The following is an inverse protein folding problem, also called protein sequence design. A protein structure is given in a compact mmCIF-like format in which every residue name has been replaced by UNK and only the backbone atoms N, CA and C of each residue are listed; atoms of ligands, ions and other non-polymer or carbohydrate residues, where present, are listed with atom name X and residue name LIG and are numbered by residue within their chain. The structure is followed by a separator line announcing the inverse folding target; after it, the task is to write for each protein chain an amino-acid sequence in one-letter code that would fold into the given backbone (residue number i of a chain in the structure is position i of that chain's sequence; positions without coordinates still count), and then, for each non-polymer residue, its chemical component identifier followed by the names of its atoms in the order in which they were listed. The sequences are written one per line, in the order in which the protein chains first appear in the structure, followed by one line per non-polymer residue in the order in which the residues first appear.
data_IF_069844881175
#
_entry.id   IF_069844881175
#
_cell.length_a   1.000
_cell.length_b   1.000
_cell.length_c   1.000
_cell.angle_alpha   90.00
_cell.angle_beta   90.00
_cell.angle_gamma   90.00
#
_symmetry.space_group_name_H-M   'P 1'
#
loop_
_entity.id
_entity.type
_entity.pdbx_description
1 polymer ?
#
# COMPACT_ATOMS: atom_id res chain seq x y z
N UNK A 1 6.64 -10.16 2.29
CA UNK A 1 6.25 -8.71 1.56
C UNK A 1 7.07 -8.13 0.92
N UNK A 2 8.15 -8.76 -0.02
CA UNK A 2 9.13 -7.92 -1.27
C UNK A 2 8.72 -8.15 -2.53
N UNK A 3 7.06 -9.00 -2.40
CA UNK A 3 6.33 -9.60 -3.88
C UNK A 3 5.29 -8.78 -3.88
N UNK A 4 4.38 -8.02 -2.91
CA UNK A 4 3.24 -7.77 -2.69
C UNK A 4 2.60 -6.66 -3.22
N UNK A 5 2.46 -6.47 -4.48
CA UNK A 5 2.47 -5.02 -5.17
C UNK A 5 1.18 -4.54 -4.60
N UNK A 6 1.52 -3.23 -3.81
CA UNK A 6 0.47 -2.61 -3.13
C UNK A 6 -0.04 -1.20 -4.53
N UNK A 7 -1.14 -0.50 -4.25
CA UNK A 7 -1.15 0.99 -4.82
C UNK A 7 -1.96 1.68 -4.04
N UNK A 8 -1.20 2.76 -3.54
CA UNK A 8 -1.33 4.18 -2.84
C UNK A 8 -1.66 5.11 -3.83
N UNK A 9 -2.31 6.12 -2.78
CA UNK A 9 -2.67 7.14 -3.69
C UNK A 9 -4.24 7.50 -3.94
N UNK A 10 -4.41 8.21 -4.94
CA UNK A 10 -5.32 8.97 -5.49
C UNK A 10 -5.69 8.29 -7.11
N UNK A 11 -6.73 8.16 -7.71
CA UNK A 11 -6.84 7.14 -8.57
C UNK A 11 -6.38 8.60 -9.71
N UNK A 12 -5.99 9.78 -9.73
CA UNK A 12 -5.47 10.02 -10.89
C UNK A 12 -4.03 10.02 -10.38
N UNK A 13 -3.45 9.98 -9.24
CA UNK A 13 -2.31 10.04 -8.86
C UNK A 13 -1.79 9.10 -7.88
N UNK A 14 -1.71 7.61 -8.29
CA UNK A 14 -1.21 6.50 -7.78
C UNK A 14 0.04 6.10 -7.57
N UNK A 15 1.15 5.59 -7.05
CA UNK A 15 2.16 4.87 -6.76
C UNK A 15 1.80 3.26 -6.55
N UNK A 16 2.64 2.62 -7.39
CA UNK A 16 2.33 0.98 -7.62
C UNK A 16 4.18 0.88 -6.92
N UNK A 17 3.58 0.17 -5.42
CA UNK A 17 5.61 -0.34 -5.31
C UNK A 17 4.83 -1.13 -3.96
N UNK A 18 5.92 -2.27 -4.16
CA UNK A 18 5.76 -3.60 -3.26
C UNK A 18 5.69 -3.17 -1.69
N UNK A 19 4.76 -3.59 -0.86
CA UNK A 19 4.40 -3.10 -0.05
C UNK A 19 5.55 -3.03 1.10
N UNK A 20 7.27 -3.70 0.95
CA UNK A 20 8.18 -3.61 1.26
C UNK A 20 8.70 -2.12 0.74
N UNK A 21 9.00 -1.84 -0.49
CA UNK A 21 9.76 -0.91 -0.86
C UNK A 21 8.72 0.39 -0.18
N UNK A 22 7.48 0.21 -0.37
CA UNK A 22 6.51 1.18 0.10
C UNK A 22 6.67 1.60 1.64
N UNK A 23 6.98 0.87 2.61
CA UNK A 23 7.13 0.92 3.91
C UNK A 23 8.46 1.58 4.00
N UNK A 24 9.75 0.92 4.13
CA UNK A 24 11.08 1.20 3.91
C UNK A 24 10.88 2.36 3.38
N UNK A 25 10.62 3.18 2.42
CA UNK A 25 10.11 4.72 1.62
C UNK A 25 9.81 5.48 2.87
N UNK A 26 8.33 5.29 3.09
CA UNK A 26 7.38 6.27 4.04
C UNK A 26 7.98 5.89 5.38
N UNK A 27 8.60 5.18 5.86
CA UNK A 27 8.67 5.16 7.22
C UNK A 27 10.64 4.49 7.35
N UNK A 28 11.30 5.32 6.86
CA UNK A 28 12.68 4.69 6.88
C UNK A 28 13.18 4.13 8.05
N UNK A 29 12.81 4.52 9.40
CA UNK A 29 13.32 4.32 10.80
C UNK A 29 12.40 2.48 11.43
N UNK A 30 10.90 2.71 10.68
CA UNK A 30 10.74 1.51 11.54
C UNK A 30 9.68 0.82 10.45
N UNK A 31 9.83 0.87 8.88
CA UNK A 31 9.08 0.35 8.13
C UNK A 31 9.81 -1.44 7.88
N UNK A 32 10.87 -1.61 8.39
CA UNK A 32 11.74 -2.80 8.33
C UNK A 32 11.49 -3.77 9.21
N UNK A 33 10.90 -2.91 10.72
CA UNK A 33 10.34 -3.56 11.78
C UNK A 33 8.85 -4.68 11.43
N UNK A 34 8.15 -3.38 10.89
CA UNK A 34 6.94 -3.65 10.42
C UNK A 34 6.73 -4.63 9.07
N UNK A 35 7.77 -4.64 8.78
CA UNK A 35 7.99 -5.96 7.53
C UNK A 35 8.04 -7.09 8.06
N UNK A 36 8.79 -7.30 9.17
CA UNK A 36 9.94 -8.36 9.51
C UNK A 36 8.47 -8.98 10.47
N UNK A 37 7.74 -8.28 11.21
CA UNK A 37 6.45 -8.73 11.97
C UNK A 37 5.35 -9.04 10.90
N UNK A 38 5.14 -8.31 9.99
CA UNK A 38 4.27 -9.45 9.04
C UNK A 38 4.76 -10.14 8.41
N UNK A 39 5.65 -10.65 7.99
CA UNK A 39 6.15 -11.67 7.56
C UNK A 39 6.27 -13.32 8.84
N UNK A 40 6.52 -12.59 10.12
CA UNK A 40 6.32 -13.02 11.00
C UNK A 40 4.74 -13.80 11.24
N UNK A 41 3.83 -13.11 11.23
CA UNK A 41 2.31 -12.87 11.54
C UNK A 41 1.72 -14.23 10.03
N UNK A 42 2.23 -14.16 8.72
CA UNK A 42 2.22 -14.77 7.65
C UNK A 42 2.36 -15.89 8.31
N UNK A 43 3.76 -16.48 9.08
CA UNK A 43 3.75 -17.65 9.44
C UNK A 43 3.54 -18.00 10.37
N UNK A 44 2.97 -17.51 11.60
CA UNK A 44 2.34 -18.03 12.56
C UNK A 44 0.99 -18.55 12.39
N UNK A 45 0.43 -19.70 13.20
CA UNK A 45 -0.54 -20.27 13.05
C UNK A 45 -1.95 -19.62 13.81
N UNK A 46 -2.89 -20.14 13.68
CA UNK A 46 -4.09 -19.73 14.26
C UNK A 46 -3.72 -19.74 15.80
N UNK A 47 -4.26 -18.77 16.99
CA UNK A 47 -4.63 -19.17 18.35
C UNK A 47 -3.04 -18.46 18.72
N UNK A 48 -1.72 -18.55 17.98
CA UNK A 48 -0.62 -17.94 18.19
C UNK A 48 -0.40 -16.19 18.68
N UNK A 49 0.99 -16.11 19.57
CA UNK A 49 0.96 -14.67 19.61
C UNK A 49 2.37 -14.48 19.09
N UNK A 50 2.32 -13.48 18.47
CA UNK A 50 3.78 -12.77 17.78
C UNK A 50 4.26 -11.66 18.60
N UNK A 51 5.27 -12.02 18.94
CA UNK A 51 5.92 -10.42 20.10
C UNK A 51 7.37 -10.46 19.04
N UNK A 52 7.01 -9.00 18.76
CA UNK A 52 8.52 -8.41 18.12
C UNK A 52 8.71 -7.17 19.05
N UNK A 53 10.14 -7.01 19.08
CA UNK A 53 10.88 -6.09 19.71
C UNK A 53 11.20 -5.33 18.38
N UNK A 54 11.46 -3.73 18.93
CA UNK A 54 11.99 -2.41 17.67
C UNK A 54 13.20 -2.78 18.93
N UNK A 55 14.53 -2.83 17.79
CA UNK A 55 15.60 -2.81 18.38
C UNK A 55 15.86 -1.33 19.45
N UNK A 56 16.86 -0.72 19.47
CA UNK A 56 17.43 0.51 20.32
C UNK A 56 17.96 1.17 19.05
N UNK A 57 17.76 2.49 18.79
CA UNK A 57 17.45 3.35 20.09
C UNK A 57 16.27 3.11 20.23
N UNK A 58 14.83 2.89 19.27
CA UNK A 58 13.76 3.52 19.55
C UNK A 58 13.22 2.86 20.49
N UNK A 59 13.15 1.45 20.64
CA UNK A 59 12.71 0.80 21.80
C UNK A 59 10.96 0.32 21.54
N UNK A 60 10.48 -0.37 20.86
CA UNK A 60 9.18 -0.70 21.50
C UNK A 60 8.68 -1.99 21.35
N UNK A 61 7.93 -2.51 21.87
CA UNK A 61 7.37 -3.70 22.51
C UNK A 61 6.09 -3.81 21.36
N UNK A 62 5.68 -4.86 20.41
CA UNK A 62 4.75 -5.09 19.83
C UNK A 62 4.04 -6.52 20.40
N UNK A 63 2.90 -6.72 20.72
CA UNK A 63 2.33 -8.21 20.96
C UNK A 63 1.03 -7.98 19.68
N UNK A 64 1.10 -8.66 19.17
CA UNK A 64 0.37 -9.61 18.42
C UNK A 64 -0.79 -10.91 18.31
N UNK A 65 -2.08 -10.51 18.79
CA UNK A 65 -2.93 -12.16 18.85
C UNK A 65 -3.33 -12.77 17.91
N UNK A 66 -3.00 -13.63 17.01
CA UNK A 66 -3.68 -13.99 15.81
C UNK A 66 -4.60 -14.70 16.02
N UNK A 67 -6.00 -14.00 16.13
CA UNK A 67 -7.09 -14.60 16.49
C UNK A 67 -8.42 -14.95 14.44
N UNK A 68 -9.35 -15.89 14.87
CA UNK A 68 -10.17 -16.27 13.87
C UNK A 68 -11.05 -14.98 14.35
N UNK A 69 -11.22 -14.01 15.09
CA UNK A 69 -12.15 -13.66 14.97
C UNK A 69 -12.25 -11.91 14.24
N UNK A 70 -13.67 -11.18 13.62
CA UNK A 70 -13.32 -9.74 13.44
C UNK A 70 -11.81 -8.48 13.23
N UNK A 71 -11.42 -9.48 14.78
CA UNK A 71 -10.06 -8.30 15.08
C UNK A 71 -9.57 -8.75 16.00
N UNK A 72 -8.21 -8.31 14.86
CA UNK A 72 -6.79 -8.76 15.89
C UNK A 72 -6.33 -7.77 16.71
N UNK A 73 -6.02 -8.58 18.25
CA UNK A 73 -6.10 -7.21 18.60
C UNK A 73 -4.13 -6.99 18.65
N UNK A 74 -4.17 -6.00 18.67
CA UNK A 74 -2.38 -5.13 18.64
C UNK A 74 -2.14 -4.74 20.10
N UNK A 75 -1.17 -5.05 20.87
CA UNK A 75 -0.44 -4.12 21.93
C UNK A 75 0.60 -3.51 21.79
N UNK A 76 0.59 -2.49 21.46
CA UNK A 76 2.32 -1.75 21.60
C UNK A 76 2.73 -0.46 22.46
N UNK A 77 3.55 -0.85 23.06
CA UNK A 77 4.35 -0.31 24.43
C UNK A 77 5.67 0.42 23.78
N UNK A 78 5.26 1.46 23.88
CA UNK A 78 6.92 2.46 24.00
C UNK A 78 6.42 4.13 24.08
N UNK A 79 7.64 4.81 22.91
CA UNK A 79 6.93 6.13 23.00
C UNK A 79 5.73 6.56 22.49
N UNK A 80 5.35 7.81 22.59
CA UNK A 80 3.59 7.94 21.93
C UNK A 80 3.83 8.09 20.59
N UNK A 81 5.06 8.64 20.31
CA UNK A 81 4.89 9.05 18.88
C UNK A 81 5.50 8.20 17.65
N UNK A 82 6.23 7.16 18.58
CA UNK A 82 6.70 5.49 17.80
C UNK A 82 5.24 4.84 17.70
N UNK A 83 4.66 4.69 19.11
CA UNK A 83 3.43 4.04 19.15
C UNK A 83 2.73 4.46 17.54
N UNK A 84 2.20 5.70 17.76
CA UNK A 84 0.96 6.19 16.16
C UNK A 84 1.70 5.71 15.32
N UNK A 85 2.98 6.03 15.01
CA UNK A 85 3.92 5.58 13.30
C UNK A 85 4.05 4.20 13.16
N UNK A 86 3.66 2.81 14.34
CA UNK A 86 3.62 1.78 13.89
C UNK A 86 2.00 2.10 13.93
N UNK A 87 1.14 2.34 14.43
CA UNK A 87 0.06 1.83 14.21
C UNK A 87 -0.35 2.35 12.47
N UNK A 88 0.03 3.81 12.24
CA UNK A 88 -0.40 3.71 10.74
C UNK A 88 -0.03 3.27 9.62
N UNK A 89 1.20 2.76 10.26
CA UNK A 89 2.25 1.35 9.42
C UNK A 89 1.18 0.37 8.78
N UNK A 90 0.52 0.03 10.05
CA UNK A 90 0.01 -1.26 10.28
C UNK A 90 -1.51 -1.15 9.78
N UNK A 91 -2.07 -0.25 9.77
CA UNK A 91 -3.42 0.79 9.43
C UNK A 91 -2.87 0.47 7.88
N UNK A 92 -2.34 1.18 7.43
CA UNK A 92 -1.74 1.31 5.62
C UNK A 92 -1.72 -0.39 5.17
N UNK A 93 -1.01 -0.70 5.76
CA UNK A 93 -0.31 -2.56 5.51
C UNK A 93 -1.46 -3.33 5.05
N UNK A 94 -2.80 -3.41 6.50
CA UNK A 94 -3.97 -3.74 6.40
C UNK A 94 -4.74 -3.27 5.45
N UNK A 95 -4.55 -2.24 5.35
CA UNK A 95 -5.37 -1.55 4.15
C UNK A 95 -5.22 -2.17 2.44
N UNK A 96 -3.24 -2.41 2.34
CA UNK A 96 -3.24 -2.65 0.92
C UNK A 96 -3.51 -4.04 1.04
N UNK A 97 -3.19 -5.25 2.05
CA UNK A 97 -3.38 -6.58 1.89
C UNK A 97 -4.96 -6.64 1.81
N UNK A 98 -5.57 -5.88 2.38
CA UNK A 98 -7.15 -5.97 2.47
C UNK A 98 -7.61 -6.79 0.70
N UNK A 99 -8.64 -8.26 0.53
CA UNK A 99 -9.10 -8.25 -0.61
C UNK A 99 -10.36 -7.31 -1.16
N UNK A 100 -10.66 -6.65 -2.55
CA UNK A 100 -11.48 -6.05 -3.00
C UNK A 100 -12.55 -7.29 -2.62
N UNK A 101 -13.85 -6.87 -1.92
CA UNK A 101 -15.03 -7.85 -2.42
C UNK A 101 -15.14 -8.18 -3.78
N UNK A 102 -15.81 -9.43 -4.17
CA UNK A 102 -15.98 -9.73 -5.12
C UNK A 102 -16.77 -9.30 -6.04
N UNK A 103 -17.21 -8.82 -7.10
CA UNK A 103 -17.70 -7.64 -8.17
C UNK A 103 -19.06 -8.74 -8.40
N UNK A 104 -20.05 -7.88 -7.98
CA UNK A 104 -21.08 -8.34 -8.51
C UNK A 104 -21.67 -7.92 -10.28
N UNK A 105 -21.32 -7.03 -11.00
CA UNK A 105 -20.66 -6.65 -12.03
C UNK A 105 -19.62 -6.51 -12.53
N UNK A 106 -19.40 -7.89 -13.68
CA UNK A 106 -17.89 -7.92 -13.94
C UNK A 106 -18.06 -6.57 -15.00
N UNK A 107 -18.70 -5.87 -15.85
CA UNK A 107 -18.62 -5.00 -16.80
C UNK A 107 -18.10 -3.73 -16.20
N UNK A 108 -18.45 -3.10 -15.22
CA UNK A 108 -17.78 -1.72 -14.81
C UNK A 108 -16.36 -1.74 -13.89
N UNK A 109 -15.27 -1.03 -14.63
CA UNK A 109 -13.56 -0.93 -14.37
C UNK A 109 -13.07 -0.41 -13.09
N UNK A 110 -13.89 -0.64 -11.43
CA UNK A 110 -14.02 -0.07 -10.44
C UNK A 110 -12.45 -0.37 -10.11
N UNK A 111 -12.10 0.50 -9.34
CA UNK A 111 -11.18 0.56 -8.06
C UNK A 111 -11.60 0.70 -6.60
N UNK A 112 -11.22 -0.44 -5.63
CA UNK A 112 -11.83 -0.52 -4.67
C UNK A 112 -10.83 0.95 -3.84
N UNK A 113 -11.39 1.66 -3.34
CA UNK A 113 -10.16 2.57 -2.67
C UNK A 113 -10.82 2.25 -0.83
N UNK A 114 -9.85 2.09 -0.33
CA UNK A 114 -10.03 2.01 1.55
C UNK A 114 -8.93 2.86 2.06
N UNK A 115 -9.46 3.82 3.09
CA UNK A 115 -9.16 4.54 3.99
C UNK A 115 -9.13 4.06 5.51
N UNK A 116 -7.90 4.26 6.17
CA UNK A 116 -8.59 3.91 7.47
C UNK A 116 -8.63 4.39 8.19
N UNK A 117 -9.07 4.24 9.43
CA UNK A 117 -10.05 5.50 10.63
C UNK A 117 -9.72 4.82 12.11
N UNK A 118 -8.93 6.14 12.59
CA UNK A 118 -8.68 5.60 13.71
C UNK A 118 -10.25 5.88 14.44
N UNK A 119 -10.69 5.21 15.36
CA UNK A 119 -11.90 5.59 15.85
C UNK A 119 -12.26 4.90 17.23
N UNK A 120 -12.88 5.45 18.33
CA UNK A 120 -13.12 4.82 19.36
C UNK A 120 -11.79 5.09 20.14
N UNK A 121 -11.31 6.25 20.00
CA UNK A 121 -10.43 6.35 20.98
C UNK A 121 -10.35 6.72 22.20
N UNK A 122 -10.24 6.34 23.56
CA UNK A 122 -10.12 6.17 24.62
C UNK A 122 -8.57 6.15 24.96
N UNK A 123 -8.70 7.30 25.95
CA UNK A 123 -6.74 7.51 27.13
C UNK A 123 -7.26 7.44 28.48
N UNK A 124 -6.63 7.08 28.94
CA UNK A 124 -6.25 6.67 30.20
C UNK A 124 -4.73 7.37 30.82
N UNK A 125 -4.94 8.13 31.69
CA UNK A 125 -3.37 8.04 32.77
C UNK A 125 -3.74 7.63 33.66
N UNK A 126 -2.31 6.70 34.02
CA UNK A 126 -2.50 6.27 35.64
C UNK A 126 -0.99 7.24 36.11
N UNK A 127 -1.41 7.66 37.29
CA UNK A 127 0.14 8.04 38.04
C UNK A 127 0.18 7.67 39.26
N UNK A 128 1.52 6.96 39.33
CA UNK A 128 2.16 7.03 40.73
C UNK A 128 3.21 8.22 40.86
N UNK A 129 3.62 8.02 42.28
CA UNK A 129 4.52 8.85 42.62
C UNK A 129 5.86 9.03 41.87
N UNK A 130 6.58 8.09 41.10
CA UNK A 130 7.29 8.05 39.91
C UNK A 130 7.18 8.30 38.50
N UNK A 131 5.98 7.74 38.21
CA UNK A 131 5.61 7.85 36.52
C UNK A 131 4.46 8.03 36.35
N UNK A 132 4.09 8.48 35.14
CA UNK A 132 2.78 9.08 34.46
C UNK A 132 2.93 7.94 33.58
N UNK A 133 2.12 6.41 33.40
CA UNK A 133 1.92 5.95 32.22
C UNK A 133 0.57 6.03 31.44
N UNK A 134 0.85 5.92 30.25
CA UNK A 134 -0.14 6.26 29.67
C UNK A 134 -1.16 5.30 28.86
N UNK A 135 -2.54 5.11 29.02
CA UNK A 135 -2.67 3.89 27.85
C UNK A 135 -3.84 4.70 27.18
N UNK A 136 -3.45 3.96 25.42
CA UNK A 136 -4.60 4.20 24.59
C UNK A 136 -4.95 3.18 24.08
N UNK A 137 -6.48 3.15 23.95
CA UNK A 137 -7.22 1.98 23.19
C UNK A 137 -7.95 2.72 21.85
N UNK A 138 -7.72 2.25 21.00
CA UNK A 138 -8.44 3.22 19.70
C UNK A 138 -8.83 1.46 18.71
N UNK A 139 -9.93 1.49 17.90
CA UNK A 139 -10.11 0.54 16.94
C UNK A 139 -10.04 1.28 15.33
N UNK A 140 -8.53 0.71 14.61
CA UNK A 140 -8.81 1.05 13.65
C UNK A 140 -9.97 0.95 12.64
N UNK A 141 -10.98 1.56 11.77
CA UNK A 141 -11.95 1.19 10.94
C UNK A 141 -11.30 1.33 9.35
N UNK A 142 -11.90 0.27 8.59
CA UNK A 142 -11.39 0.35 7.31
C UNK A 142 -12.36 0.92 6.48
N UNK A 143 -12.60 1.98 6.14
CA UNK A 143 -13.89 2.89 4.86
C UNK A 143 -13.11 2.28 3.93
N UNK A 144 -14.24 1.71 3.27
CA UNK A 144 -14.21 1.45 1.56
C UNK A 144 -15.16 2.03 0.39
N UNK A 145 -14.82 2.68 -0.30
CA UNK A 145 -15.34 3.18 -1.51
C UNK A 145 -15.02 2.49 -3.11
N UNK A 146 -15.96 2.36 -3.65
CA UNK A 146 -15.67 1.80 -4.95
C UNK A 146 -15.95 3.19 -6.12
N UNK A 147 -14.30 3.44 -6.82
CA UNK A 147 -14.62 4.34 -7.75
C UNK A 147 -14.52 4.40 -8.95
N UNK A 148 -15.38 3.98 -10.10
CA UNK A 148 -15.52 4.37 -11.37
C UNK A 148 -14.55 5.05 -12.23
N UNK A 149 -13.28 4.08 -12.82
CA UNK A 149 -12.61 4.46 -13.71
C UNK A 149 -12.91 4.52 -14.76
N UNK A 150 -13.45 5.52 -15.70
CA UNK A 150 -13.36 5.89 -17.40
C UNK A 150 -11.67 5.91 -17.52
N UNK A 151 -12.02 4.41 -18.46
CA UNK A 151 -10.25 3.94 -19.05
C UNK A 151 -9.84 5.42 -20.01
N UNK A 152 -11.06 6.12 -20.79
CA UNK A 152 -11.20 6.76 -21.80
C UNK A 152 -10.61 8.10 -21.18
N UNK A 153 -10.33 8.42 -20.13
CA UNK A 153 -10.05 9.37 -19.61
C UNK A 153 -8.97 9.14 -19.13
N UNK A 154 -7.98 10.63 -19.56
CA UNK A 154 -6.36 10.39 -19.59
C UNK A 154 -5.78 10.14 -18.34
N UNK A 155 -4.79 9.03 -18.27
CA UNK A 155 -4.18 9.14 -16.53
C UNK A 155 -4.98 7.86 -15.84
N UNK A 156 -5.80 7.22 -16.74
CA UNK A 156 -6.70 5.88 -16.40
C UNK A 156 -6.47 4.43 -17.05
N UNK A 157 -5.57 4.72 -17.99
CA UNK A 157 -4.92 3.26 -18.93
C UNK A 157 -4.87 2.35 -18.24
N UNK A 158 -3.84 2.87 -17.14
CA UNK A 158 -3.26 1.52 -16.05
C UNK A 158 -4.02 1.15 -15.21
N UNK A 159 -5.33 0.96 -14.92
CA UNK A 159 -6.54 0.33 -13.93
C UNK A 159 -6.41 -0.83 -14.26
N UNK A 160 -6.46 -1.77 -15.56
CA UNK A 160 -6.27 -2.85 -16.27
C UNK A 160 -5.22 -3.89 -15.89
N UNK A 161 -4.00 -3.21 -14.92
CA UNK A 161 -2.82 -3.72 -14.70
C UNK A 161 -2.94 -4.27 -13.31
N UNK A 162 -3.97 -3.84 -12.77
CA UNK A 162 -4.18 -4.26 -11.21
C UNK A 162 -5.56 -4.52 -10.71
N UNK A 163 -6.18 -5.42 -12.18
CA UNK A 163 -7.17 -6.02 -11.71
C UNK A 163 -7.69 -6.61 -10.10
N UNK A 164 -8.75 -6.26 -9.57
CA UNK A 164 -8.77 -6.63 -7.74
C UNK A 164 -7.62 -6.00 -6.94
N UNK A 165 -6.52 -5.04 -7.34
CA UNK A 165 -6.11 -4.24 -5.97
C UNK A 165 -7.14 -3.28 -5.43
N UNK A 166 -6.57 -3.51 -4.48
CA UNK A 166 -7.32 -1.74 -3.41
C UNK A 166 -6.29 -1.03 -3.12
N UNK A 167 -6.94 0.22 -3.44
CA UNK A 167 -6.00 1.39 -3.17
C UNK A 167 -6.18 2.02 -1.83
N UNK A 168 -4.83 1.78 -1.18
CA UNK A 168 -4.92 2.98 -0.22
C UNK A 168 -5.35 4.44 -0.25
N UNK A 169 -6.13 5.05 0.17
CA UNK A 169 -6.07 6.63 0.46
C UNK A 169 -5.53 7.34 1.37
N UNK A 170 -5.30 8.31 1.34
CA UNK A 170 -4.70 9.24 2.86
C UNK A 170 -3.23 9.20 3.02
N UNK A 171 -2.48 8.11 1.97
CA UNK A 171 -1.31 8.22 2.92
C UNK A 171 -0.21 8.73 1.98
N UNK A 172 1.12 9.26 1.74
CA UNK A 172 2.06 9.41 1.26
C UNK A 172 2.49 8.94 -0.20
N UNK A 173 2.49 9.58 -1.37
CA UNK A 173 2.86 8.74 -2.37
C UNK A 173 4.19 9.64 -2.86
N UNK A 174 5.20 8.92 -3.53
CA UNK A 174 6.10 10.20 -4.65
C UNK A 174 6.13 11.67 -5.30
N UNK A 175 6.39 12.47 -4.64
CA UNK A 175 6.16 13.46 -5.15
C UNK A 175 6.81 13.53 -6.70
N UNK A 176 5.47 13.75 -7.70
CA UNK A 176 6.30 13.47 -9.21
C UNK A 176 7.03 15.08 -9.39
N UNK A 177 7.54 15.13 -10.30
CA UNK A 177 8.29 16.29 -10.86
C UNK A 177 7.07 17.25 -11.56
N UNK A 178 7.35 18.63 -11.44
CA UNK A 178 6.07 19.21 -11.55
C UNK A 178 6.07 19.35 -13.09
N UNK A 179 6.88 19.30 -14.08
CA UNK A 179 6.88 19.01 -15.68
C UNK A 179 6.35 17.98 -16.22
N UNK A 180 6.37 16.62 -15.07
CA UNK A 180 5.35 15.44 -15.68
C UNK A 180 3.78 15.80 -15.27
N UNK A 181 3.36 15.15 -16.00
CA UNK A 181 1.38 15.02 -16.04
C UNK A 181 1.94 14.40 -14.68
N UNK A 182 1.07 15.30 -13.56
CA UNK A 182 0.67 14.14 -12.15
C UNK A 182 -0.62 13.70 -12.45
N UNK A 183 -1.01 12.85 -13.28
CA UNK A 183 -2.10 12.38 -13.61
C UNK A 183 -1.10 10.99 -14.00
N UNK A 184 -2.31 9.43 -13.23
CA UNK A 184 -1.46 8.13 -13.94
C UNK A 184 -1.14 7.75 -12.79
N UNK A 185 -0.45 6.09 -12.93
CA UNK A 185 0.44 5.46 -12.02
C UNK A 185 1.57 5.83 -12.29
N UNK A 186 2.18 5.84 -11.22
CA UNK A 186 3.91 5.57 -11.05
C UNK A 186 4.35 4.34 -10.77
N UNK A 187 5.04 3.88 -11.00
CA UNK A 187 5.88 2.51 -10.86
C UNK A 187 6.89 2.12 -11.26
N UNK A 188 7.31 1.61 -11.07
CA UNK A 188 9.20 0.90 -11.19
C UNK A 188 8.73 0.12 -12.61
N UNK A 189 10.04 0.35 -13.95
CA UNK A 189 9.89 -0.56 -14.61
C UNK A 189 9.68 -1.84 -14.67
N UNK A 190 10.23 -2.67 -13.30
CA UNK A 190 10.37 -3.77 -12.63
C UNK A 190 9.24 -4.26 -12.51
N UNK A 191 8.61 -3.81 -11.67
CA UNK A 191 7.14 -3.84 -11.64
C UNK A 191 6.21 -4.01 -12.58
N UNK A 192 6.59 -2.64 -13.72
CA UNK A 192 5.29 -2.84 -14.37
C UNK A 192 5.84 -3.88 -15.67
N UNK A 193 6.66 -4.51 -15.12
CA UNK A 193 7.21 -5.68 -16.21
C UNK A 193 6.52 -6.71 -16.12
N UNK A 194 6.80 -7.09 -14.67
CA UNK A 194 5.75 -8.20 -13.60
C UNK A 194 4.19 -8.14 -14.22
N UNK A 195 3.93 -6.80 -13.99
CA UNK A 195 2.68 -6.82 -14.51
C UNK A 195 1.53 -6.90 -15.77
N UNK A 196 2.20 -6.51 -16.61
CA UNK A 196 2.11 -6.92 -18.04
C UNK A 196 2.85 -8.34 -18.40
N UNK A 197 3.70 -8.83 -17.71
CA UNK A 197 4.02 -10.36 -18.07
C UNK A 197 4.95 -10.43 -18.97
N UNK A 198 5.77 -9.87 -18.83
CA UNK A 198 6.76 -9.33 -20.12
C UNK A 198 7.78 -8.80 -20.12
N UNK A 199 9.10 -8.86 -20.21
CA UNK A 199 10.06 -8.29 -20.23
C UNK A 199 10.65 -7.81 -21.46
N UNK A 200 9.98 -8.23 -22.40
CA UNK A 200 10.24 -7.48 -24.30
C UNK A 200 9.97 -6.30 -24.17
N UNK A 201 11.27 -5.83 -24.20
CA UNK A 201 11.21 -4.68 -24.74
C UNK A 201 11.19 -4.51 -26.67
N UNK A 202 10.61 -3.65 -27.31
CA UNK A 202 10.61 -3.60 -29.23
C UNK A 202 10.70 -2.48 -29.32
N UNK A 203 11.24 -1.61 -29.95
CA UNK A 203 11.58 -0.87 -30.41
C UNK A 203 10.69 -0.90 -32.11
N UNK A 204 9.46 0.23 -32.28
CA UNK A 204 8.73 0.10 -33.37
C UNK A 204 9.02 1.79 -33.64
N UNK A 205 9.78 2.11 -35.13
CA UNK A 205 10.06 3.09 -35.60
C UNK A 205 10.61 4.10 -34.69
N UNK A 206 10.25 5.09 -34.09
CA UNK A 206 10.91 5.83 -32.79
C UNK A 206 10.11 5.48 -31.20
N UNK A 207 9.16 4.48 -31.27
CA UNK A 207 8.45 4.24 -30.16
C UNK A 207 9.13 3.21 -29.49
N UNK A 208 9.14 2.99 -28.16
CA UNK A 208 9.72 2.00 -26.81
C UNK A 208 8.29 1.29 -26.96
N UNK A 209 8.29 0.23 -26.86
CA UNK A 209 7.10 -0.48 -26.15
C UNK A 209 7.28 -1.79 -25.57
N UNK A 210 6.69 -1.82 -24.38
CA UNK A 210 6.76 -3.17 -23.72
C UNK A 210 5.90 -4.21 -23.74
N UNK A 211 6.10 -5.28 -24.67
CA UNK A 211 4.59 -6.22 -25.06
C UNK A 211 4.65 -7.18 -24.15
N UNK A 212 3.71 -7.55 -23.82
CA UNK A 212 3.09 -8.25 -23.19
C UNK A 212 2.00 -9.04 -24.19
N UNK A 213 1.34 -10.42 -23.09
CA UNK A 213 0.27 -11.40 -23.76
C UNK A 213 -0.50 -10.79 -24.60
N UNK A 214 -1.61 -9.35 -23.71
CA UNK A 214 -2.91 -8.78 -23.71
C UNK A 214 -2.40 -7.52 -23.51
N UNK A 215 -1.70 -7.04 -23.13
CA UNK A 215 -1.32 -5.95 -22.92
C UNK A 215 -0.08 -5.32 -23.58
N UNK A 216 0.46 -3.99 -24.19
CA UNK A 216 1.35 -3.19 -24.54
C UNK A 216 1.40 -1.72 -23.94
N UNK A 217 2.44 -1.77 -23.61
CA UNK A 217 2.85 -0.39 -22.91
C UNK A 217 3.68 0.71 -24.07
N UNK A 218 3.14 1.68 -24.56
CA UNK A 218 3.60 2.05 -25.09
C UNK A 218 4.33 3.72 -24.92
N UNK A 219 5.68 3.92 -25.31
CA UNK A 219 5.89 5.02 -24.46
C UNK A 219 5.17 6.25 -25.02
N UNK A 220 4.79 7.34 -24.76
CA UNK A 220 4.00 8.65 -25.34
C UNK A 220 5.45 9.76 -24.75
N UNK A 221 6.32 9.42 -23.44
CA UNK A 221 7.14 10.74 -23.61
C UNK A 221 8.35 10.24 -22.83
N UNK A 222 9.39 10.32 -22.91
CA UNK A 222 10.69 10.24 -22.44
C UNK A 222 11.69 11.91 -21.57
N UNK A 223 11.55 11.95 -20.37
CA UNK A 223 12.46 12.82 -19.93
C UNK A 223 13.81 12.48 -19.37
N UNK A 224 15.22 13.38 -18.87
CA UNK A 224 16.01 12.86 -18.15
C UNK A 224 16.03 11.35 -17.19
N UNK A 225 14.50 12.64 -16.18
CA UNK A 225 14.08 11.38 -14.80
C UNK A 225 13.20 10.68 -14.93
N UNK A 226 12.22 10.30 -16.09
CA UNK A 226 10.74 9.80 -15.75
C UNK A 226 10.71 9.56 -17.78
N UNK A 227 9.91 8.13 -17.75
CA UNK A 227 9.31 7.52 -18.80
C UNK A 227 7.81 7.86 -18.53
N UNK A 228 7.22 8.33 -19.47
CA UNK A 228 5.68 8.41 -19.73
C UNK A 228 4.71 7.24 -20.59
N UNK A 229 3.89 6.04 -20.21
CA UNK A 229 3.71 4.90 -20.78
C UNK A 229 1.89 5.58 -20.85
N UNK A 230 1.83 4.60 -22.24
CA UNK A 230 0.40 4.52 -22.56
C UNK A 230 -0.40 3.23 -22.42
N UNK A 231 -1.22 2.55 -21.77
CA UNK A 231 -1.29 1.02 -22.02
C UNK A 231 -2.63 1.19 -22.58
N UNK A 232 -2.30 0.17 -23.27
CA UNK A 232 -3.35 -0.62 -24.48
C UNK A 232 -3.61 -2.00 -24.26
N UNK A 233 -4.54 -2.54 -23.93
CA UNK A 233 -5.24 -3.71 -23.39
C UNK A 233 -6.17 -4.02 -24.37
N UNK A 234 -6.19 -5.51 -25.22
CA UNK A 234 -7.20 -6.30 -25.85
C UNK A 234 -8.17 -6.04 -25.09
N UNK A 235 -9.56 -6.08 -25.45
CA UNK A 235 -10.31 -6.54 -25.10
C UNK A 235 -10.67 -7.59 -25.08
#
# INVERSE_FOLDING_TARGET
MHRVVCLTGAANEAQAATASEYLLKTWPTTGQDVVSLAEQLIAASQGESVQYQIPEPHRADILVSVRQDSVCPITITGRPSLVAEIIEELAWLTSALSTSPPHQDVTTNDITVIVPRAADLSITSSEDYTSVVMRASCRVRFASERLAIDTATNGFCWSSLLDSATMVSGYPILNRDEYVRKSGLEVTLVIMSHLIGSNELVKFDDMIILKGSSKLLVTTSITESTVTWHLLSRR
#
